data_IF_746639178033
#
_entry.id   IF_746639178033
#
_cell.length_a   1.000
_cell.length_b   1.000
_cell.length_c   1.000
_cell.angle_alpha   90.00
_cell.angle_beta   90.00
_cell.angle_gamma   90.00
#
_symmetry.space_group_name_H-M   'P 1'
#
loop_
_entity.id
_entity.type
_entity.pdbx_description
1 polymer ?
#
# COMPACT_ATOMS: atom_id res chain seq x y z
N UNK A 1 13.99 -18.63 -10.18
CA UNK A 1 12.80 -17.75 -9.57
C UNK A 1 13.81 -16.29 -9.36
N UNK A 2 13.14 -15.16 -10.02
CA UNK A 2 13.71 -13.99 -9.88
C UNK A 2 13.51 -13.19 -8.77
N UNK A 3 14.04 -13.62 -7.49
CA UNK A 3 13.18 -12.82 -6.18
C UNK A 3 13.66 -11.12 -6.20
N UNK A 4 14.59 -10.68 -7.02
CA UNK A 4 14.80 -9.22 -6.74
C UNK A 4 13.88 -8.39 -7.56
N UNK A 5 13.73 -8.92 -8.94
CA UNK A 5 13.36 -8.09 -10.27
C UNK A 5 11.46 -8.14 -9.39
N UNK A 6 10.58 -9.22 -8.67
CA UNK A 6 9.46 -9.63 -7.92
C UNK A 6 9.96 -8.28 -6.96
N UNK A 7 10.62 -8.34 -5.65
CA UNK A 7 10.70 -7.05 -4.88
C UNK A 7 10.65 -5.79 -5.73
N UNK A 8 11.40 -5.53 -6.60
CA UNK A 8 11.12 -4.30 -7.24
C UNK A 8 9.97 -3.90 -7.76
N UNK A 9 8.87 -5.03 -8.39
CA UNK A 9 8.26 -4.54 -8.73
C UNK A 9 6.79 -4.43 -7.32
N UNK A 10 6.95 -5.44 -6.30
CA UNK A 10 6.09 -4.96 -4.91
C UNK A 10 6.46 -3.45 -4.66
N UNK A 11 7.23 -3.41 -4.76
CA UNK A 11 8.13 -2.22 -3.89
C UNK A 11 7.44 -0.60 -4.82
N UNK A 12 7.30 -1.01 -6.04
CA UNK A 12 6.35 -0.28 -6.70
C UNK A 12 4.85 -0.05 -6.28
N UNK A 13 4.49 -1.16 -6.63
CA UNK A 13 3.31 -1.19 -6.00
C UNK A 13 2.94 -0.83 -4.51
N UNK A 14 3.68 -0.98 -3.36
CA UNK A 14 3.38 -0.30 -2.15
C UNK A 14 3.47 0.85 -2.52
N UNK A 15 4.60 1.57 -3.12
CA UNK A 15 4.64 3.05 -3.32
C UNK A 15 2.95 3.85 -4.22
N UNK A 16 2.69 3.07 -4.67
CA UNK A 16 1.48 3.87 -5.34
C UNK A 16 0.19 3.64 -4.60
N UNK A 17 0.48 2.27 -3.85
CA UNK A 17 -0.66 2.24 -3.06
C UNK A 17 -0.99 3.21 -1.82
N UNK A 18 0.69 3.53 -1.27
CA UNK A 18 1.02 4.23 -0.14
C UNK A 18 0.13 5.59 -0.81
N UNK A 19 0.70 6.24 -2.13
CA UNK A 19 -0.11 7.10 -2.50
C UNK A 19 -1.87 7.81 -2.56
N UNK A 20 -2.06 6.30 -3.15
CA UNK A 20 -3.77 6.73 -2.58
C UNK A 20 -4.58 6.23 -1.54
N UNK A 21 -3.70 5.65 -0.72
CA UNK A 21 -4.31 5.94 0.51
C UNK A 21 -3.67 7.16 1.07
N UNK A 22 -2.67 8.49 0.80
CA UNK A 22 -2.62 9.90 1.30
C UNK A 22 -3.82 10.74 0.43
N UNK A 23 -3.69 10.10 -0.89
CA UNK A 23 -5.01 10.88 -1.46
C UNK A 23 -6.43 11.13 -1.24
N UNK A 24 -6.46 9.69 -0.38
CA UNK A 24 -8.06 9.43 -0.28
C UNK A 24 -8.47 9.70 1.45
N UNK A 25 -7.20 9.92 1.92
CA UNK A 25 -7.03 10.70 3.04
C UNK A 25 -7.53 12.24 2.84
N UNK A 26 -6.64 12.74 2.07
CA UNK A 26 -7.08 14.41 1.74
C UNK A 26 -8.59 14.76 1.50
N UNK A 27 -8.74 13.72 0.77
CA UNK A 27 -10.32 13.44 0.05
C UNK A 27 -11.41 13.75 1.05
N UNK A 28 -10.73 13.32 2.23
CA UNK A 28 -12.12 12.93 3.39
C UNK A 28 -12.08 14.43 4.26
N UNK A 29 -10.68 14.72 4.75
CA UNK A 29 -10.63 15.85 5.11
C UNK A 29 -11.34 17.12 4.14
N UNK A 30 -10.88 16.95 2.76
CA UNK A 30 -12.23 18.30 2.07
C UNK A 30 -13.32 17.79 2.26
N UNK A 31 -14.06 16.52 2.56
CA UNK A 31 -15.44 16.54 2.28
C UNK A 31 -15.83 17.02 4.08
N UNK A 32 -15.35 16.33 5.20
CA UNK A 32 -15.31 16.85 6.16
C UNK A 32 -15.89 18.64 6.51
N UNK A 33 -14.81 18.82 6.04
CA UNK A 33 -15.04 20.75 5.96
C UNK A 33 -15.83 21.24 4.97
N UNK A 34 -16.27 20.55 4.12
CA UNK A 34 -17.65 20.98 3.37
C UNK A 34 -18.83 20.18 4.36
N UNK A 35 -18.86 19.85 5.15
CA UNK A 35 -19.80 19.09 5.82
C UNK A 35 -20.60 18.26 5.04
N UNK A 36 -19.75 17.15 4.06
CA UNK A 36 -20.45 16.18 3.49
C UNK A 36 -20.00 14.99 3.80
N UNK A 37 -20.96 14.21 3.73
CA UNK A 37 -20.90 12.63 4.49
C UNK A 37 -19.30 12.50 3.92
N UNK A 38 -18.65 11.68 4.98
CA UNK A 38 -17.45 10.87 4.95
C UNK A 38 -17.46 9.61 4.85
N UNK A 39 -18.64 8.68 4.51
CA UNK A 39 -18.58 7.37 5.18
C UNK A 39 -18.26 6.29 3.73
N UNK A 40 -18.45 7.08 2.31
CA UNK A 40 -17.99 5.94 1.99
C UNK A 40 -16.77 6.23 0.97
N UNK A 41 -16.32 7.19 1.57
CA UNK A 41 -15.25 8.25 1.83
C UNK A 41 -13.85 7.33 2.50
N UNK A 42 -14.59 6.78 3.63
CA UNK A 42 -13.82 6.07 5.00
C UNK A 42 -13.59 4.52 4.27
N UNK A 43 -14.91 3.84 3.77
CA UNK A 43 -15.01 2.62 3.35
C UNK A 43 -13.80 2.33 2.41
N UNK A 44 -14.11 3.46 1.39
CA UNK A 44 -12.30 3.21 0.00
C UNK A 44 -11.23 2.92 0.80
N UNK A 45 -11.45 4.24 1.90
CA UNK A 45 -9.76 4.04 2.64
C UNK A 45 -9.40 2.62 3.32
N UNK A 46 -10.37 2.42 4.00
CA UNK A 46 -10.31 1.37 4.55
C UNK A 46 -9.90 -0.09 3.69
N UNK A 47 -10.48 -0.30 2.40
CA UNK A 47 -9.75 -1.17 1.32
C UNK A 47 -8.65 -0.69 1.07
N UNK A 48 -8.10 0.32 0.62
CA UNK A 48 -6.73 0.80 0.80
C UNK A 48 -5.91 0.39 1.26
N UNK A 49 -5.96 0.96 2.19
CA UNK A 49 -5.28 0.65 3.67
C UNK A 49 -5.57 -0.77 3.66
N UNK A 50 -6.36 -1.65 3.90
CA UNK A 50 -5.92 -3.01 3.17
C UNK A 50 -4.95 -4.05 2.53
N UNK A 51 -5.40 -3.06 1.11
CA UNK A 51 -4.78 -4.07 -0.13
C UNK A 51 -3.22 -3.27 0.48
N UNK A 52 -2.35 -2.18 0.95
CA UNK A 52 -1.75 -1.59 0.87
C UNK A 52 -1.17 -2.83 2.43
N UNK A 53 -1.66 -3.12 3.48
CA UNK A 53 -0.89 -4.04 4.32
C UNK A 53 -1.15 -5.45 3.59
N UNK A 54 -1.63 -5.78 2.39
CA UNK A 54 -0.73 -7.14 1.95
C UNK A 54 0.21 -6.85 1.19
N UNK A 55 0.08 -5.56 0.42
CA UNK A 55 1.38 -5.55 -0.59
C UNK A 55 2.82 -5.57 0.25
N UNK A 56 2.55 -4.40 1.86
CA UNK A 56 4.08 -4.65 2.67
C UNK A 56 4.32 -6.42 2.90
N UNK A 57 3.38 -6.78 3.44
CA UNK A 57 3.82 -8.05 3.75
C UNK A 57 4.21 -9.11 3.24
N UNK A 58 3.95 -8.82 1.67
CA UNK A 58 4.33 -9.61 0.59
C UNK A 58 5.80 -9.35 0.24
N UNK A 59 5.97 -7.73 0.05
CA UNK A 59 7.21 -7.49 0.51
C UNK A 59 8.28 -7.74 1.18
N UNK A 60 7.82 -7.75 2.64
CA UNK A 60 8.57 -8.21 3.48
C UNK A 60 9.30 -9.69 3.27
N UNK A 61 8.10 -10.63 2.68
CA UNK A 61 8.33 -12.31 2.46
C UNK A 61 9.69 -12.08 1.70
N UNK A 62 9.59 -11.18 0.26
CA UNK A 62 10.42 -11.51 -0.63
C UNK A 62 11.71 -10.72 -0.21
N UNK A 63 12.01 -9.81 0.17
CA UNK A 63 12.94 -9.05 1.13
C UNK A 63 13.27 -10.11 1.90
N UNK A 64 13.07 -10.75 2.51
CA UNK A 64 13.39 -12.23 3.47
C UNK A 64 14.04 -13.15 2.14
N UNK A 65 13.34 -13.60 1.45
CA UNK A 65 13.70 -14.80 0.43
C UNK A 65 14.95 -14.08 -0.48
N UNK A 66 15.27 -12.61 -0.77
CA UNK A 66 16.68 -12.09 -1.59
C UNK A 66 17.78 -12.37 -0.16
N UNK A 67 17.31 -11.88 0.95
CA UNK A 67 18.22 -11.97 1.96
C UNK A 67 18.95 -13.19 1.95
N UNK A 68 18.05 -14.23 2.18
CA UNK A 68 18.41 -15.76 2.17
C UNK A 68 19.11 -15.97 1.12
N UNK A 69 19.23 -15.58 -0.15
CA UNK A 69 20.12 -15.95 -1.62
C UNK A 69 21.26 -14.99 -1.28
N UNK A 70 21.35 -14.47 -0.55
CA UNK A 70 22.54 -13.67 -0.49
C UNK A 70 23.83 -14.23 0.62
N UNK A 71 23.56 -14.97 1.62
CA UNK A 71 23.99 -15.28 2.61
C UNK A 71 24.52 -16.70 2.17
N UNK A 72 24.10 -17.19 0.91
CA UNK A 72 24.85 -18.60 0.87
C UNK A 72 25.81 -18.43 0.26
#
# INVERSE_FOLDING_TARGET
MDYENDLRRVEEHVAEARYMVRRQSGLIIRLRTAGVSTLDARRILWLLESNLRRLEEHRDRLRASVIGQQTE
#
